data_IF_747323502501
#
_entry.id   IF_747323502501
#
_cell.length_a   1.000
_cell.length_b   1.000
_cell.length_c   1.000
_cell.angle_alpha   90.00
_cell.angle_beta   90.00
_cell.angle_gamma   90.00
#
_symmetry.space_group_name_H-M   'P 1'
#
loop_
_entity.id
_entity.type
_entity.pdbx_description
1 polymer ?
#
# COMPACT_ATOMS: atom_id res chain seq x y z
N UNK A 1 6.58 -5.72 -27.41
CA UNK A 1 7.09 -6.63 -26.42
C UNK A 1 6.84 -5.45 -25.57
N UNK A 2 6.53 -6.31 -24.07
CA UNK A 2 5.92 -5.74 -22.87
C UNK A 2 6.99 -4.79 -22.22
N UNK A 3 6.67 -3.86 -21.79
CA UNK A 3 7.90 -3.42 -20.70
C UNK A 3 7.55 -3.99 -19.36
N UNK A 4 8.83 -3.58 -18.20
CA UNK A 4 8.59 -4.10 -17.30
C UNK A 4 7.41 -2.97 -16.61
N UNK A 5 7.45 -1.94 -16.94
CA UNK A 5 6.43 -0.83 -16.22
C UNK A 5 5.04 -1.17 -16.87
N UNK A 6 4.63 -1.96 -17.74
CA UNK A 6 3.39 -2.31 -18.33
C UNK A 6 2.71 -3.15 -17.35
N UNK A 7 3.74 -3.54 -16.27
CA UNK A 7 3.19 -4.24 -15.42
C UNK A 7 2.33 -3.44 -13.95
N UNK A 8 3.09 -2.15 -13.64
CA UNK A 8 2.40 -1.75 -12.83
C UNK A 8 1.28 -0.80 -13.16
N UNK A 9 -0.08 -1.58 -12.56
CA UNK A 9 -1.44 -1.60 -12.99
C UNK A 9 -1.97 0.00 -11.80
N UNK A 10 -2.76 0.91 -12.36
CA UNK A 10 -3.06 1.64 -11.64
C UNK A 10 -4.81 1.83 -11.90
N UNK A 11 -5.12 1.67 -10.78
CA UNK A 11 -6.89 2.10 -11.32
C UNK A 11 -7.52 3.17 -10.83
N UNK A 12 -8.30 4.08 -11.25
CA UNK A 12 -8.66 5.15 -10.77
C UNK A 12 -10.21 4.79 -10.19
N UNK A 13 -10.73 5.24 -9.20
CA UNK A 13 -11.98 4.88 -8.57
C UNK A 13 -12.12 3.68 -7.96
N UNK A 14 -11.32 3.09 -7.41
CA UNK A 14 -11.06 1.68 -6.78
C UNK A 14 -12.60 1.48 -5.63
N UNK A 15 -12.47 2.51 -4.95
CA UNK A 15 -13.52 2.11 -3.92
C UNK A 15 -14.81 3.45 -4.14
N UNK A 16 -15.85 3.50 -3.96
CA UNK A 16 -17.62 4.41 -4.14
C UNK A 16 -16.69 5.92 -3.11
N UNK A 17 -16.94 6.92 -3.66
CA UNK A 17 -16.62 8.00 -3.06
C UNK A 17 -17.43 8.15 -2.06
N UNK A 18 -18.31 7.73 -1.39
CA UNK A 18 -18.63 7.94 -0.02
C UNK A 18 -18.59 6.90 1.15
N UNK A 19 -17.74 5.92 0.73
CA UNK A 19 -17.00 4.63 1.20
C UNK A 19 -15.47 5.09 1.48
N UNK A 20 -14.83 6.08 0.66
CA UNK A 20 -13.20 6.97 0.40
C UNK A 20 -13.91 8.00 1.22
N UNK A 21 -14.73 8.51 1.22
CA UNK A 21 -14.36 9.66 2.32
C UNK A 21 -15.04 9.45 4.13
N UNK A 22 -15.57 8.29 4.74
CA UNK A 22 -15.82 7.45 5.50
C UNK A 22 -13.87 6.95 5.59
N UNK A 23 -13.66 6.34 5.05
CA UNK A 23 -12.30 5.87 5.50
C UNK A 23 -11.35 6.55 5.78
N UNK A 24 -11.02 7.75 4.91
CA UNK A 24 -10.33 9.01 5.36
C UNK A 24 -10.28 9.70 6.61
N UNK A 25 -11.72 9.82 6.75
CA UNK A 25 -12.36 10.12 8.35
C UNK A 25 -11.50 9.33 9.32
N UNK A 26 -11.35 7.62 8.88
CA UNK A 26 -10.95 6.97 10.25
C UNK A 26 -9.68 7.15 10.08
N UNK A 27 -8.84 7.30 8.76
CA UNK A 27 -7.56 7.66 8.78
C UNK A 27 -7.26 9.26 9.94
N UNK A 28 -7.86 10.01 9.76
CA UNK A 28 -7.50 11.22 10.42
C UNK A 28 -7.88 11.20 12.13
N UNK A 29 -9.23 10.24 12.21
CA UNK A 29 -9.30 9.67 13.70
C UNK A 29 -8.12 9.41 14.84
N UNK A 30 -7.62 10.78 15.19
CA UNK A 30 -6.31 10.09 16.29
C UNK A 30 -6.85 8.71 17.22
N UNK A 31 -7.74 8.33 17.62
CA UNK A 31 -8.26 7.63 18.16
C UNK A 31 -8.09 5.96 18.02
N UNK A 32 -7.55 5.60 17.00
CA UNK A 32 -6.53 4.30 16.65
C UNK A 32 -4.98 4.06 16.74
N UNK A 33 -4.85 3.72 17.82
CA UNK A 33 -3.09 3.73 17.82
C UNK A 33 -2.32 3.49 16.51
N UNK A 34 -1.41 4.60 16.59
CA UNK A 34 -0.25 4.17 15.51
C UNK A 34 1.41 3.98 16.13
N UNK A 35 1.94 2.81 15.37
CA UNK A 35 2.83 2.60 15.64
C UNK A 35 4.59 3.30 14.85
N UNK A 36 5.36 3.41 15.00
CA UNK A 36 6.14 3.81 14.32
C UNK A 36 6.64 2.76 13.08
N UNK A 37 7.07 2.72 11.58
CA UNK A 37 6.78 1.80 10.42
C UNK A 37 8.28 0.95 11.10
N UNK A 38 8.28 -0.42 11.16
CA UNK A 38 9.46 -0.37 10.99
C UNK A 38 9.89 -1.15 9.49
N UNK A 39 11.14 -1.74 9.53
CA UNK A 39 12.07 -2.19 7.96
C UNK A 39 12.65 -3.33 8.49
N UNK A 40 12.87 -3.85 7.23
CA UNK A 40 13.39 -5.48 7.20
C UNK A 40 12.45 -6.54 7.62
N UNK A 41 13.68 -7.75 8.09
CA UNK A 41 12.85 -8.76 8.39
C UNK A 41 12.99 -8.72 10.12
N UNK A 42 13.79 -8.61 10.78
CA UNK A 42 13.84 -8.22 11.95
C UNK A 42 13.15 -6.94 12.73
N UNK A 43 12.49 -6.54 11.70
CA UNK A 43 11.20 -5.51 12.34
C UNK A 43 11.80 -4.04 13.35
N UNK A 44 13.18 -4.05 12.64
CA UNK A 44 13.80 -3.07 13.26
C UNK A 44 13.11 -1.39 13.02
N UNK A 45 13.23 -0.87 13.54
CA UNK A 45 13.28 1.11 13.82
C UNK A 45 14.48 1.74 12.84
N UNK A 46 14.07 2.01 11.85
CA UNK A 46 15.12 3.25 11.25
C UNK A 46 14.63 4.15 10.59
N UNK A 47 14.89 5.42 10.99
CA UNK A 47 13.45 6.53 10.49
C UNK A 47 14.43 6.98 9.61
N UNK A 48 15.83 6.70 9.47
CA UNK A 48 16.41 6.91 8.32
C UNK A 48 16.44 6.68 6.60
N UNK A 49 15.32 5.45 6.65
CA UNK A 49 15.24 4.31 5.78
C UNK A 49 13.82 4.33 5.74
N UNK A 50 12.78 4.66 7.08
CA UNK A 50 11.48 4.49 7.02
C UNK A 50 10.91 5.51 7.99
N UNK A 51 10.14 6.29 7.95
CA UNK A 51 9.62 7.64 8.50
C UNK A 51 8.23 7.67 8.33
N UNK A 52 7.23 6.85 8.88
CA UNK A 52 6.27 6.22 8.76
C UNK A 52 4.80 6.11 10.09
N UNK A 53 3.97 6.10 10.38
CA UNK A 53 3.03 5.70 11.28
C UNK A 53 1.95 4.12 10.76
N UNK A 54 2.38 3.40 11.34
CA UNK A 54 1.42 2.16 10.69
C UNK A 54 0.26 1.53 11.34
N UNK A 55 -0.77 1.46 11.19
CA UNK A 55 -1.69 0.99 11.96
C UNK A 55 -2.36 -0.61 11.52
N UNK A 56 -2.03 -1.85 11.62
CA UNK A 56 -2.31 -2.77 10.95
C UNK A 56 -3.47 -3.24 11.38
N UNK A 57 -4.57 -3.09 10.20
CA UNK A 57 -5.86 -3.19 10.12
C UNK A 57 -6.13 -4.96 10.61
N UNK A 58 -5.41 -5.82 9.80
CA UNK A 58 -5.38 -6.97 9.67
C UNK A 58 -3.72 -7.49 10.05
N UNK A 59 -3.93 -8.60 10.84
CA UNK A 59 -2.65 -9.63 10.82
C UNK A 59 -2.76 -10.43 11.71
N UNK A 60 -2.30 -11.85 10.84
CA UNK A 60 -2.73 -12.69 10.93
C UNK A 60 -2.73 -13.52 12.33
N UNK A 61 -3.68 -13.58 13.19
CA UNK A 61 -3.74 -14.17 14.49
C UNK A 61 -3.98 -13.04 15.79
N UNK A 62 -4.19 -12.18 15.40
CA UNK A 62 -4.78 -10.68 16.26
C UNK A 62 -5.65 -10.31 16.22
N UNK A 63 -6.61 -10.69 17.30
CA UNK A 63 -8.22 -10.51 17.58
C UNK A 63 -8.18 -8.58 17.13
N UNK A 64 -9.23 -8.26 16.36
CA UNK A 64 -9.99 -7.27 16.01
C UNK A 64 -10.51 -6.23 17.00
N UNK A 65 -9.51 -5.54 17.67
CA UNK A 65 -10.08 -4.92 19.04
C UNK A 65 -11.14 -3.85 18.57
N UNK A 66 -11.55 -3.62 17.78
CA UNK A 66 -12.75 -2.56 17.50
C UNK A 66 -13.42 -2.56 15.98
N UNK A 67 -14.66 -3.02 16.20
CA UNK A 67 -15.57 -3.12 15.29
C UNK A 67 -15.66 -2.43 14.14
N UNK A 68 -15.11 -0.70 13.73
CA UNK A 68 -14.99 -0.26 12.47
C UNK A 68 -13.06 -0.44 12.08
N UNK A 69 -12.57 -1.12 12.70
CA UNK A 69 -11.20 -1.52 11.89
C UNK A 69 -11.86 -3.30 11.32
N UNK A 70 -12.28 -4.02 12.25
CA UNK A 70 -13.55 -5.35 12.10
C UNK A 70 -13.60 -4.67 10.20
N UNK A 71 -14.43 -4.14 10.62
CA UNK A 71 -15.40 -3.35 9.13
C UNK A 71 -14.21 -3.16 8.05
N UNK A 72 -13.33 -2.44 8.18
CA UNK A 72 -12.50 -1.96 7.16
C UNK A 72 -11.27 -2.72 6.48
N UNK A 73 -10.99 -3.53 7.70
CA UNK A 73 -10.50 -5.13 7.53
C UNK A 73 -11.08 -5.91 6.37
N UNK A 74 -12.13 -6.37 6.59
CA UNK A 74 -13.22 -7.07 6.19
C UNK A 74 -13.25 -6.99 4.41
N UNK A 75 -13.78 -5.07 4.52
CA UNK A 75 -14.10 -4.24 2.90
C UNK A 75 -12.92 -4.24 2.37
N UNK A 76 -11.76 -3.41 3.05
CA UNK A 76 -10.53 -4.16 1.70
C UNK A 76 -9.98 -5.22 1.82
N UNK A 77 -9.96 -5.95 2.47
CA UNK A 77 -10.15 -7.29 2.20
C UNK A 77 -10.67 -7.91 0.64
N UNK A 78 -11.87 -7.49 0.63
CA UNK A 78 -12.84 -8.19 -0.13
C UNK A 78 -12.82 -7.20 -1.75
N UNK A 79 -12.00 -6.03 -1.23
CA UNK A 79 -11.66 -4.77 -2.10
C UNK A 79 -10.32 -5.43 -2.75
N UNK A 80 -9.05 -5.75 -2.21
CA UNK A 80 -8.02 -5.89 -3.08
C UNK A 80 -7.72 -7.51 -3.45
N UNK A 81 -8.77 -8.45 -3.57
CA UNK A 81 -9.06 -9.60 -3.70
C UNK A 81 -9.75 -9.50 -4.73
N UNK A 82 -10.57 -8.78 -5.01
CA UNK A 82 -11.69 -8.41 -6.49
C UNK A 82 -10.54 -8.03 -7.49
N UNK A 83 -9.80 -6.71 -7.13
CA UNK A 83 -8.42 -6.30 -7.94
C UNK A 83 -7.44 -6.92 -8.34
N UNK A 84 -7.11 -8.01 -6.60
CA UNK A 84 -6.01 -9.02 -7.48
C UNK A 84 -6.51 -10.02 -8.88
N UNK A 85 -8.11 -10.73 -8.83
CA UNK A 85 -8.55 -11.06 -9.84
C UNK A 85 -8.39 -10.84 -11.01
N UNK A 86 -8.84 -9.33 -11.06
CA UNK A 86 -8.45 -8.22 -12.34
C UNK A 86 -7.14 -8.46 -13.02
N UNK A 87 -6.26 -7.71 -12.17
CA UNK A 87 -4.83 -7.99 -12.05
C UNK A 87 -4.37 -9.25 -13.12
N UNK A 88 -4.40 -10.37 -12.45
CA UNK A 88 -4.00 -11.96 -12.68
C UNK A 88 -5.10 -12.57 -13.65
N UNK A 89 -5.88 -11.95 -14.28
CA UNK A 89 -6.97 -12.06 -15.40
C UNK A 89 -6.03 -11.56 -16.39
N UNK A 90 -5.68 -10.00 -16.35
CA UNK A 90 -5.14 -9.24 -17.37
C UNK A 90 -3.83 -9.88 -17.94
N UNK A 91 -2.99 -10.23 -17.12
CA UNK A 91 -1.62 -10.70 -17.60
C UNK A 91 -1.50 -12.25 -17.52
N UNK A 92 -2.47 -12.96 -17.80
CA UNK A 92 -2.85 -14.10 -17.34
C UNK A 92 -1.99 -15.16 -16.87
N UNK A 93 -1.75 -14.50 -15.57
CA UNK A 93 -1.04 -15.63 -14.06
C UNK A 93 -1.88 -16.23 -13.36
N UNK A 94 -1.64 -17.54 -12.87
CA UNK A 94 -3.04 -18.08 -12.08
C UNK A 94 -2.72 -17.98 -10.93
N UNK A 95 -3.75 -17.64 -10.57
CA UNK A 95 -3.83 -16.94 -9.14
C UNK A 95 -5.04 -18.06 -7.98
N UNK A 96 -4.88 -19.28 -8.41
CA UNK A 96 -5.56 -19.87 -7.27
C UNK A 96 -5.11 -19.79 -6.07
N UNK A 97 -3.64 -19.92 -5.65
CA UNK A 97 -2.78 -19.80 -4.55
C UNK A 97 -2.38 -18.85 -3.70
N UNK A 98 -2.71 -17.21 -4.92
CA UNK A 98 -2.29 -16.15 -4.17
C UNK A 98 -2.95 -15.69 -3.70
N UNK A 99 -3.24 -15.31 -1.91
CA UNK A 99 -3.89 -14.75 -1.17
C UNK A 99 -3.92 -13.56 -0.65
N UNK A 100 -4.61 -12.66 -0.36
CA UNK A 100 -4.30 -10.85 -0.36
C UNK A 100 -3.87 -11.44 1.19
N UNK A 101 -3.13 -11.13 1.65
CA UNK A 101 -2.66 -10.92 3.46
C UNK A 101 -2.25 -9.53 3.73
N UNK A 102 -2.04 -9.62 5.17
CA UNK A 102 -1.78 -8.42 5.80
C UNK A 102 -2.30 -6.88 5.17
N UNK A 103 -3.21 -5.79 5.87
CA UNK A 103 -3.19 -4.47 5.83
C UNK A 103 -3.14 -3.66 6.94
N UNK A 104 -2.20 -2.65 5.98
CA UNK A 104 -1.49 -1.29 6.92
C UNK A 104 -1.57 -0.29 6.44
N UNK A 105 -2.44 0.64 7.22
CA UNK A 105 -3.25 1.61 6.98
C UNK A 105 -1.64 2.78 7.56
N UNK A 106 -1.28 3.05 6.54
CA UNK A 106 -0.15 3.81 6.39
C UNK A 106 -0.33 5.62 6.83
N UNK A 107 0.34 6.33 7.22
CA UNK A 107 0.66 7.77 7.70
C UNK A 107 2.08 8.08 7.11
N UNK A 108 2.01 9.19 6.78
CA UNK A 108 3.20 10.06 6.09
C UNK A 108 2.94 11.14 6.26
N UNK A 109 3.02 12.27 7.90
CA UNK A 109 3.19 13.37 8.25
C UNK A 109 4.57 14.06 7.03
N UNK A 110 4.46 15.64 7.59
CA UNK A 110 5.69 16.35 6.75
C UNK A 110 6.57 15.82 6.99
N UNK A 111 7.65 15.37 6.30
CA UNK A 111 8.75 15.04 5.80
C UNK A 111 9.00 13.58 6.44
N UNK A 112 7.76 12.76 6.21
CA UNK A 112 7.93 11.62 6.28
C UNK A 112 7.89 10.92 4.80
N UNK A 113 8.80 9.87 4.73
CA UNK A 113 9.19 9.09 3.66
C UNK A 113 9.38 8.03 3.74
N UNK A 114 9.22 6.99 2.77
CA UNK A 114 9.96 5.34 2.40
C UNK A 114 11.25 5.46 1.77
N UNK A 115 12.64 4.96 1.73
CA UNK A 115 13.38 4.87 0.64
C UNK A 115 13.28 3.88 -0.30
N UNK A 116 13.64 3.56 -1.27
CA UNK A 116 13.82 2.66 -2.40
C UNK A 116 14.10 1.31 -1.41
N UNK A 117 12.86 0.12 -1.75
CA UNK A 117 12.87 -1.18 -1.07
C UNK A 117 12.55 -2.25 -2.24
N UNK A 118 12.10 -3.44 -2.12
CA UNK A 118 11.34 -4.10 -2.97
C UNK A 118 10.80 -5.21 -1.40
N UNK A 119 9.80 -5.64 -1.78
CA UNK A 119 8.94 -5.94 -0.84
C UNK A 119 9.02 -7.50 -0.91
N UNK A 120 9.53 -8.06 -1.61
CA UNK A 120 9.74 -9.51 -1.92
C UNK A 120 10.90 -10.23 -0.65
N UNK A 121 10.76 -11.11 0.09
CA UNK A 121 11.57 -11.54 0.83
C UNK A 121 11.50 -12.91 1.00
N UNK A 122 12.82 -13.78 1.06
CA UNK A 122 12.88 -14.95 1.14
C UNK A 122 11.99 -15.46 2.00
N UNK A 123 11.68 -15.41 3.09
CA UNK A 123 10.83 -15.81 4.50
C UNK A 123 9.27 -15.03 4.43
N UNK A 124 9.24 -14.10 3.50
CA UNK A 124 7.74 -13.44 3.38
C UNK A 124 7.65 -13.50 1.53
N UNK A 125 7.34 -14.79 0.87
CA UNK A 125 7.76 -14.47 -0.27
C UNK A 125 6.26 -14.16 -1.43
N UNK A 126 6.41 -12.48 -1.03
CA UNK A 126 4.72 -11.38 -1.74
C UNK A 126 5.01 -11.46 -3.61
N UNK A 127 4.41 -11.96 -3.74
CA UNK A 127 3.62 -11.95 -5.55
C UNK A 127 3.36 -10.75 -5.78
N UNK A 128 2.74 -10.28 -4.82
CA UNK A 128 2.03 -9.07 -5.54
C UNK A 128 2.16 -8.11 -4.25
N UNK A 129 1.93 -6.78 -4.86
CA UNK A 129 1.88 -5.15 -3.82
C UNK A 129 1.05 -4.49 -3.93
N UNK A 130 0.07 -3.94 -3.28
CA UNK A 130 -1.16 -3.15 -3.31
C UNK A 130 -0.77 -2.00 -2.23
N UNK A 131 -0.92 -0.85 -3.33
CA UNK A 131 -1.21 0.69 -2.24
C UNK A 131 -2.73 1.23 -2.65
N UNK A 132 -3.39 1.70 -2.50
CA UNK A 132 -4.75 2.45 -1.72
C UNK A 132 -4.17 3.62 -1.34
N UNK A 133 -4.40 5.04 -2.39
CA UNK A 133 -3.99 6.53 -1.78
C UNK A 133 -5.53 6.75 -0.98
N UNK A 134 -5.93 6.93 -0.37
CA UNK A 134 -6.85 7.27 0.31
C UNK A 134 -7.13 8.84 0.18
N UNK A 135 -6.47 9.64 0.26
CA UNK A 135 -5.99 11.12 -0.14
C UNK A 135 -5.30 11.61 -1.17
N UNK A 136 -5.63 13.03 -1.32
CA UNK A 136 -4.67 13.73 -2.22
C UNK A 136 -4.26 15.56 -2.41
N UNK A 137 -4.73 15.70 -0.73
CA UNK A 137 -4.86 17.06 0.05
C UNK A 137 -3.41 17.12 0.57
N UNK A 138 -2.00 16.82 -0.09
CA UNK A 138 -1.01 17.27 0.59
C UNK A 138 -0.28 17.19 -0.73
N UNK A 139 1.28 17.47 -0.23
CA UNK A 139 2.31 17.71 -1.40
C UNK A 139 3.41 16.79 -1.49
N UNK A 140 3.70 16.53 -2.36
CA UNK A 140 5.29 15.33 -2.06
C UNK A 140 4.44 13.88 -2.18
N UNK A 141 5.22 13.03 -1.01
CA UNK A 141 4.67 11.42 -1.22
C UNK A 141 4.10 10.86 -2.43
N UNK A 142 4.84 11.20 -3.36
CA UNK A 142 4.73 10.38 -4.43
C UNK A 142 5.07 8.79 -4.14
N UNK A 143 4.31 7.90 -5.02
CA UNK A 143 5.06 6.61 -4.75
C UNK A 143 5.70 6.50 -6.22
N UNK A 144 6.77 6.32 -6.09
CA UNK A 144 7.77 6.13 -7.24
C UNK A 144 8.57 4.81 -7.76
N UNK A 145 8.83 4.44 -8.67
CA UNK A 145 9.46 3.00 -9.23
C UNK A 145 11.08 3.68 -9.73
N UNK A 146 11.73 2.59 -9.15
CA UNK A 146 13.25 3.16 -10.06
C UNK A 146 13.60 1.45 -10.71
N UNK A 147 12.56 1.80 -12.06
CA UNK A 147 13.08 0.59 -13.03
C UNK A 147 14.47 0.96 -13.57
N UNK A 148 14.90 -0.38 -14.01
CA UNK A 148 16.84 -0.50 -14.84
C UNK A 148 16.91 0.91 -16.02
N UNK A 149 16.02 1.54 -16.71
CA UNK A 149 16.06 2.60 -17.49
C UNK A 149 14.98 3.97 -16.79
N UNK A 150 14.71 4.04 -16.34
CA UNK A 150 13.63 4.96 -16.04
C UNK A 150 13.23 4.97 -14.96
N UNK A 151 13.04 6.11 -13.73
CA UNK A 151 11.82 6.65 -12.67
C UNK A 151 10.58 6.76 -13.19
N UNK A 152 9.72 6.37 -12.59
CA UNK A 152 8.42 6.68 -12.99
C UNK A 152 7.67 7.03 -11.30
N UNK A 153 6.90 7.93 -11.33
CA UNK A 153 6.08 8.51 -10.20
C UNK A 153 5.12 8.26 -11.08
N UNK A 154 3.53 7.89 -9.67
CA UNK A 154 2.69 7.70 -9.54
C UNK A 154 2.13 8.70 -9.54
N UNK A 155 0.65 9.35 -9.98
CA UNK A 155 0.21 10.27 -9.84
C UNK A 155 -0.76 9.99 -8.53
N UNK A 156 -0.43 11.49 -7.89
CA UNK A 156 -1.47 11.63 -6.46
C UNK A 156 -2.94 11.66 -7.13
N UNK A 157 -3.33 10.95 -6.59
CA UNK A 157 -5.05 10.20 -6.79
C UNK A 157 -5.74 10.05 -5.97
N UNK A 158 -7.05 10.69 -5.14
CA UNK A 158 -7.65 9.72 -4.25
C UNK A 158 -8.27 8.88 -5.01
N UNK A 159 -8.12 7.58 -3.96
CA UNK A 159 -9.04 6.80 -4.40
C UNK A 159 -8.92 6.06 -5.55
N UNK A 160 -7.54 6.29 -5.69
CA UNK A 160 -6.54 5.15 -6.78
C UNK A 160 -6.05 3.68 -6.22
N UNK A 161 -6.00 2.73 -6.82
CA UNK A 161 -5.28 1.56 -6.27
C UNK A 161 -4.08 1.27 -7.29
N UNK A 162 -3.06 1.30 -6.74
CA UNK A 162 -2.32 0.78 -7.60
C UNK A 162 -1.26 -0.72 -7.55
N UNK A 163 -0.96 -1.29 -8.21
CA UNK A 163 -0.37 -2.93 -8.01
C UNK A 163 0.13 -3.62 -9.24
N UNK A 164 1.80 -3.80 -8.21
CA UNK A 164 2.64 -4.25 -9.28
C UNK A 164 2.93 -5.74 -8.70
N UNK A 165 4.11 -6.30 -9.26
CA UNK A 165 4.68 -7.95 -8.55
C UNK A 165 5.92 -7.20 -7.67
N UNK A 166 5.96 -8.08 -6.48
CA UNK A 166 6.99 -7.50 -5.25
C UNK A 166 7.67 -7.97 -5.84
N UNK A 167 8.55 -8.62 -6.48
CA UNK A 167 9.39 -8.94 -7.22
C UNK A 167 10.90 -7.64 -7.24
N UNK A 168 12.37 -8.18 -7.38
CA UNK A 168 13.24 -7.08 -8.02
C UNK A 168 13.62 -6.27 -8.65
N UNK A 169 13.00 -6.63 -9.83
CA UNK A 169 12.32 -5.87 -10.67
C UNK A 169 11.79 -4.30 -10.89
N UNK A 170 10.95 -4.40 -9.24
CA UNK A 170 10.01 -3.36 -8.72
C UNK A 170 10.81 -2.24 -8.00
N UNK A 171 11.92 -2.18 -7.14
CA UNK A 171 12.32 -1.07 -6.62
C UNK A 171 11.38 0.19 -7.06
N UNK A 172 10.63 0.18 -5.34
CA UNK A 172 9.98 1.50 -5.47
C UNK A 172 10.27 2.43 -4.02
N UNK A 173 9.56 3.13 -3.82
CA UNK A 173 9.70 4.14 -2.41
C UNK A 173 8.90 5.25 -2.44
N UNK A 174 8.54 6.17 -1.49
CA UNK A 174 7.60 7.18 -1.01
C UNK A 174 8.43 8.37 -0.67
N UNK A 175 8.40 9.46 -1.83
CA UNK A 175 8.77 10.35 -1.82
C UNK A 175 8.98 11.32 -0.17
N UNK A 176 9.43 12.02 0.01
CA UNK A 176 9.15 13.15 1.11
C UNK A 176 8.09 14.05 1.32
N UNK A 177 6.75 13.83 1.79
CA UNK A 177 5.80 14.42 2.31
C UNK A 177 6.23 16.25 2.53
N UNK A 178 6.00 17.03 1.58
CA UNK A 178 6.23 18.08 1.27
C UNK A 178 5.18 19.13 2.43
N UNK A 179 4.15 18.89 2.77
CA UNK A 179 2.77 19.53 2.92
C UNK A 179 1.28 18.61 3.72
N UNK A 180 0.86 18.99 4.52
CA UNK A 180 -0.09 18.48 4.78
C UNK A 180 0.29 16.51 5.69
N UNK A 181 -0.81 15.74 5.76
CA UNK A 181 -0.63 14.52 5.56
C UNK A 181 -1.45 13.47 4.69
N UNK A 182 -0.25 12.24 4.23
CA UNK A 182 -0.89 11.18 3.59
C UNK A 182 -1.05 10.18 3.66
N UNK A 183 -2.37 9.60 3.71
CA UNK A 183 -2.70 8.03 4.13
C UNK A 183 -2.72 7.74 2.95
N UNK A 184 -2.57 6.20 3.41
CA UNK A 184 -2.62 5.28 2.15
C UNK A 184 -2.69 3.49 2.82
N UNK A 185 -3.36 3.11 2.20
CA UNK A 185 -3.60 1.29 2.57
C UNK A 185 -2.90 0.42 1.82
N UNK A 186 -1.84 -0.02 2.36
CA UNK A 186 -1.07 -1.01 1.66
C UNK A 186 -1.21 -2.64 1.96
N UNK A 187 -1.26 -3.69 0.88
CA UNK A 187 -1.32 -4.96 1.75
C UNK A 187 -0.53 -5.87 0.72
N UNK A 188 -0.16 -7.21 0.56
CA UNK A 188 0.50 -7.83 -0.19
C UNK A 188 -0.63 -9.20 -0.78
N UNK A 189 -0.11 -9.94 -1.91
CA UNK A 189 -0.72 -11.29 -2.29
C UNK A 189 1.07 -11.77 -1.67
N UNK A 190 0.49 -13.32 -1.18
CA UNK A 190 1.70 -14.17 -0.80
C UNK A 190 0.89 -15.57 -1.39
#
# INVERSE_FOLDING_TARGET
>A
MEKIRDYILTIENAMPYNQLEVLKEVCESNHLGNEPGVVGMDRRLDPTIRKTRVRYLFNAGEDCKSMTMAYWANYLMKLFTHYKKQYCNAYKINYSDINVSELQLLTYGKGSFYKTHVDHFRNSPRTLSFIFLVNDNYEGGELYFKLTNETIKIPVKQGSLVIWPSGFQYPHGVLPVTKGERYAVVSWAL
#
